data_IF_246189004997
#
_entry.id   IF_246189004997
#
_cell.length_a   1.000
_cell.length_b   1.000
_cell.length_c   1.000
_cell.angle_alpha   90.00
_cell.angle_beta   90.00
_cell.angle_gamma   90.00
#
_symmetry.space_group_name_H-M   'P 1'
#
loop_
_entity.id
_entity.type
_entity.pdbx_description
1 polymer ?
#
# COMPACT_ATOMS: atom_id res chain seq x y z
N UNK A 1 20.26 -5.09 -28.34
CA UNK A 1 21.05 -4.01 -28.15
C UNK A 1 20.43 -4.20 -26.05
N UNK A 2 21.95 -4.47 -25.53
CA UNK A 2 21.88 -5.10 -24.24
C UNK A 2 21.34 -3.54 -23.59
N UNK A 3 19.96 -3.40 -22.59
CA UNK A 3 19.64 -2.50 -22.09
C UNK A 3 20.77 -2.43 -20.50
N UNK A 4 21.27 -0.90 -20.60
CA UNK A 4 22.45 -0.70 -19.73
C UNK A 4 21.07 -0.70 -18.29
N UNK A 5 22.11 -1.69 -17.37
CA UNK A 5 21.14 -1.63 -16.33
C UNK A 5 21.10 -0.54 -15.55
N UNK A 6 20.35 0.23 -14.85
CA UNK A 6 19.87 0.46 -14.63
C UNK A 6 20.35 0.89 -13.27
N UNK A 7 21.18 1.54 -12.90
CA UNK A 7 21.60 1.23 -11.31
C UNK A 7 20.78 1.90 -10.10
N UNK A 8 20.06 3.46 -10.97
CA UNK A 8 19.85 4.43 -10.05
C UNK A 8 18.39 4.24 -10.14
N UNK A 9 17.74 4.12 -8.99
CA UNK A 9 16.03 4.10 -9.00
C UNK A 9 15.35 5.23 -8.22
N UNK A 10 14.62 5.91 -9.08
CA UNK A 10 13.90 7.23 -8.42
C UNK A 10 12.45 6.56 -7.61
N UNK A 11 12.45 6.84 -6.30
CA UNK A 11 11.42 6.48 -5.64
C UNK A 11 10.82 7.51 -4.82
N UNK A 12 9.83 7.90 -4.61
CA UNK A 12 9.14 8.98 -3.89
C UNK A 12 8.15 8.24 -2.62
N UNK A 13 8.08 9.24 -1.57
CA UNK A 13 7.37 8.88 -0.55
C UNK A 13 6.35 9.84 0.03
N UNK A 14 5.23 9.03 0.29
CA UNK A 14 4.33 9.84 0.73
C UNK A 14 4.19 10.19 2.56
N UNK A 15 3.33 11.43 3.27
CA UNK A 15 3.89 11.64 4.10
C UNK A 15 2.91 12.66 4.85
N UNK A 16 2.69 12.49 6.03
CA UNK A 16 2.12 13.21 7.38
C UNK A 16 2.37 14.30 7.09
N UNK A 17 1.87 15.65 7.22
CA UNK A 17 2.38 16.96 6.91
C UNK A 17 1.80 17.35 8.71
N UNK A 18 2.46 16.54 9.79
CA UNK A 18 1.18 17.32 11.02
C UNK A 18 2.77 18.00 11.57
N UNK A 19 3.97 17.94 11.65
CA UNK A 19 5.33 18.72 11.86
C UNK A 19 6.03 19.35 11.04
N UNK A 20 6.74 18.83 10.53
CA UNK A 20 7.86 19.01 9.68
C UNK A 20 7.85 18.52 7.93
N UNK A 21 7.29 17.68 7.72
CA UNK A 21 6.79 17.92 6.46
C UNK A 21 5.70 18.66 5.40
N UNK A 22 6.45 18.97 4.38
CA UNK A 22 5.99 19.45 3.60
C UNK A 22 4.50 18.84 2.39
N UNK A 23 5.26 17.58 2.00
CA UNK A 23 3.80 17.09 1.39
C UNK A 23 4.67 15.80 0.74
N UNK A 24 5.07 15.61 -0.86
CA UNK A 24 5.74 14.20 -0.99
C UNK A 24 7.02 14.64 -1.65
N UNK A 25 8.04 13.62 -0.69
CA UNK A 25 9.37 13.45 -1.00
C UNK A 25 9.88 12.77 -2.58
N UNK A 26 11.01 13.13 -2.60
CA UNK A 26 11.33 11.93 -3.98
C UNK A 26 12.77 11.52 -3.18
N UNK A 27 13.17 10.74 -3.45
CA UNK A 27 14.64 10.13 -3.56
C UNK A 27 15.23 9.03 -4.48
N UNK A 28 16.79 8.75 -4.42
CA UNK A 28 17.28 7.72 -5.38
C UNK A 28 18.02 6.21 -4.48
N UNK A 29 17.25 5.36 -5.25
CA UNK A 29 18.62 4.04 -4.50
C UNK A 29 19.14 3.84 -5.49
N UNK A 30 20.69 3.91 -5.37
CA UNK A 30 21.75 3.70 -5.70
C UNK A 30 22.07 1.67 -5.77
N UNK A 31 21.67 0.90 -6.35
CA UNK A 31 21.93 -0.73 -6.13
C UNK A 31 23.07 -0.94 -6.49
N UNK A 32 24.32 -0.31 -6.87
CA UNK A 32 25.73 -0.38 -6.74
C UNK A 32 26.29 -0.08 -5.78
N UNK A 33 26.38 1.48 -5.34
CA UNK A 33 26.44 1.98 -4.18
C UNK A 33 26.03 0.97 -2.61
N UNK A 34 24.74 0.38 -2.59
CA UNK A 34 23.36 -0.12 -1.70
C UNK A 34 23.12 1.18 -0.41
N UNK A 35 22.91 2.30 -1.97
CA UNK A 35 22.46 3.48 -0.31
C UNK A 35 21.46 4.60 -0.84
N UNK A 36 20.76 5.03 -0.34
CA UNK A 36 19.85 6.08 -0.32
C UNK A 36 20.04 7.51 -0.22
N UNK A 37 19.82 8.02 -1.32
CA UNK A 37 20.21 9.34 -1.35
C UNK A 37 19.39 10.58 -1.85
N UNK A 38 19.79 12.14 -1.77
CA UNK A 38 18.95 12.87 -2.81
C UNK A 38 17.13 12.62 -2.04
N UNK A 39 17.13 12.61 -0.91
CA UNK A 39 15.92 13.30 -0.32
C UNK A 39 15.59 14.33 -0.49
N UNK A 40 14.75 14.95 -1.49
CA UNK A 40 14.25 16.07 -1.69
C UNK A 40 12.83 16.44 -1.70
N UNK A 41 12.24 17.62 -1.14
CA UNK A 41 10.27 17.77 -1.82
C UNK A 41 10.31 17.28 -3.11
N UNK A 42 9.42 17.02 -3.27
CA UNK A 42 8.64 16.99 -4.62
C UNK A 42 7.51 17.62 -5.48
N UNK A 43 6.74 17.40 -3.97
CA UNK A 43 5.85 18.37 -4.23
C UNK A 43 4.92 18.93 -2.47
N UNK A 44 4.52 19.74 -2.57
CA UNK A 44 4.05 20.23 -1.75
C UNK A 44 2.59 20.82 -1.63
N UNK A 45 2.16 19.71 -0.49
CA UNK A 45 0.48 19.18 -0.48
C UNK A 45 0.01 18.50 0.96
N UNK A 46 -0.80 18.73 1.64
CA UNK A 46 -0.99 18.65 2.85
C UNK A 46 -1.48 16.69 3.37
N UNK A 47 -0.91 16.51 4.08
CA UNK A 47 -1.06 15.01 4.35
C UNK A 47 -1.10 13.94 3.03
N UNK A 48 -0.42 13.98 2.16
CA UNK A 48 -0.37 13.02 1.40
C UNK A 48 0.30 11.99 1.44
N UNK A 49 -0.27 10.97 2.43
CA UNK A 49 -0.31 9.90 3.11
C UNK A 49 -0.03 8.37 2.38
N UNK A 50 -0.67 8.49 1.19
CA UNK A 50 -0.23 7.15 0.43
C UNK A 50 -0.08 7.56 -0.63
N UNK A 51 0.74 7.44 -2.11
CA UNK A 51 0.60 7.33 -3.11
C UNK A 51 1.12 6.32 -4.00
N UNK A 52 0.38 6.54 -5.05
CA UNK A 52 0.62 5.67 -6.60
C UNK A 52 1.19 5.97 -7.61
N UNK A 53 1.71 5.41 -8.91
CA UNK A 53 2.49 5.68 -9.83
C UNK A 53 1.79 5.13 -10.62
N UNK A 54 1.22 5.36 -12.15
CA UNK A 54 0.41 4.87 -13.18
C UNK A 54 1.59 3.72 -13.82
N UNK A 55 1.54 2.81 -14.10
CA UNK A 55 2.44 1.53 -14.97
C UNK A 55 3.33 2.21 -15.97
N UNK A 56 3.16 3.34 -16.50
CA UNK A 56 3.71 3.76 -17.62
C UNK A 56 4.78 5.06 -17.61
N UNK A 57 4.73 5.07 -15.74
CA UNK A 57 5.87 6.32 -14.86
C UNK A 57 5.19 7.63 -15.38
N UNK A 58 4.25 7.61 -16.05
CA UNK A 58 3.79 9.70 -16.67
C UNK A 58 3.14 10.49 -15.68
N UNK A 59 2.40 9.39 -14.74
CA UNK A 59 1.38 10.08 -13.84
C UNK A 59 1.35 9.33 -12.24
N UNK A 60 1.43 10.59 -11.14
CA UNK A 60 1.24 10.29 -9.51
C UNK A 60 0.34 10.40 -9.17
N UNK A 61 -0.56 9.50 -8.66
CA UNK A 61 -1.79 9.88 -7.64
C UNK A 61 -1.47 10.16 -5.71
N UNK A 62 -1.63 10.80 -5.82
CA UNK A 62 -1.84 11.10 -4.11
C UNK A 62 -3.18 11.56 -3.15
N UNK A 63 -3.01 10.58 -2.18
CA UNK A 63 -4.16 11.56 -1.28
C UNK A 63 -4.00 13.17 -1.19
N UNK A 64 -5.07 13.58 -0.85
CA UNK A 64 -4.78 14.75 -0.30
C UNK A 64 -5.48 15.97 0.99
N UNK A 65 -5.48 16.44 1.71
CA UNK A 65 -6.59 17.27 2.48
C UNK A 65 -6.74 18.98 1.52
N UNK A 66 -7.67 19.43 1.51
CA UNK A 66 -7.58 20.42 1.63
C UNK A 66 -8.77 21.16 2.63
N UNK A 67 -8.49 22.01 3.54
CA UNK A 67 -8.87 22.46 4.43
C UNK A 67 -10.07 20.85 5.27
N UNK A 68 -11.46 20.91 5.08
CA UNK A 68 -12.18 19.94 6.02
C UNK A 68 -12.50 18.88 4.53
N UNK A 69 -11.81 19.18 3.43
CA UNK A 69 -12.45 18.11 2.69
C UNK A 69 -11.07 17.73 2.17
N UNK A 70 -11.10 16.28 1.44
CA UNK A 70 -9.90 15.27 1.34
C UNK A 70 -10.21 14.45 -0.28
N UNK A 71 -9.19 13.92 -0.91
CA UNK A 71 -9.65 13.09 -2.09
C UNK A 71 -8.11 13.05 -2.48
N UNK A 72 -8.29 12.80 -3.99
CA UNK A 72 -6.86 12.83 -4.72
C UNK A 72 -6.06 14.20 -5.39
N UNK A 73 -4.88 14.05 -5.73
CA UNK A 73 -4.07 14.84 -6.51
C UNK A 73 -3.29 14.04 -7.52
N UNK A 74 -3.30 14.83 -9.05
CA UNK A 74 -3.07 13.97 -9.91
C UNK A 74 -1.79 14.28 -10.31
N UNK A 75 -0.68 14.24 -10.41
CA UNK A 75 0.74 14.63 -10.91
C UNK A 75 1.21 14.26 -12.27
N UNK A 76 2.00 14.78 -13.15
CA UNK A 76 2.58 14.33 -14.14
C UNK A 76 4.19 14.23 -13.56
N UNK A 77 4.58 13.18 -14.24
CA UNK A 77 5.84 12.76 -13.78
C UNK A 77 6.88 13.52 -14.94
N UNK A 78 8.13 13.42 -14.67
CA UNK A 78 9.16 14.18 -15.64
C UNK A 78 10.18 12.97 -15.41
N UNK A 79 10.16 12.07 -17.27
CA UNK A 79 10.56 10.96 -17.08
C UNK A 79 11.99 11.19 -17.26
N UNK A 80 13.03 11.98 -16.96
CA UNK A 80 14.36 12.34 -17.03
C UNK A 80 14.74 12.77 -15.79
N UNK A 81 13.90 13.84 -15.44
CA UNK A 81 14.31 14.11 -13.77
C UNK A 81 13.51 13.57 -12.55
N UNK A 82 12.43 12.86 -12.87
CA UNK A 82 11.43 12.37 -11.49
C UNK A 82 10.76 13.95 -11.04
N UNK A 83 10.39 14.71 -11.35
CA UNK A 83 10.12 16.02 -11.00
C UNK A 83 8.41 16.01 -10.40
N UNK A 84 7.86 16.47 -10.14
CA UNK A 84 6.12 16.45 -10.10
C UNK A 84 5.82 17.86 -10.39
N UNK A 85 4.60 17.77 -11.60
CA UNK A 85 3.89 19.04 -11.67
C UNK A 85 2.47 18.73 -11.63
N UNK A 86 1.63 19.23 -10.62
CA UNK A 86 0.39 18.85 -10.30
C UNK A 86 -0.54 19.41 -11.52
N UNK A 87 -1.43 18.39 -11.93
CA UNK A 87 -2.12 18.51 -12.96
C UNK A 87 -3.84 19.16 -12.21
N UNK A 88 -4.20 18.51 -11.38
CA UNK A 88 -5.47 18.63 -10.58
C UNK A 88 -5.59 17.81 -9.15
N UNK A 89 -6.60 18.25 -8.59
CA UNK A 89 -6.91 18.08 -7.40
C UNK A 89 -8.41 17.64 -7.24
N UNK A 90 -8.83 16.60 -6.60
CA UNK A 90 -10.77 16.39 -6.35
C UNK A 90 -10.62 15.88 -5.30
N UNK A 91 -11.73 16.76 -4.47
CA UNK A 91 -11.56 16.39 -3.30
C UNK A 91 -13.63 16.66 -2.86
N UNK A 92 -13.51 15.96 -2.22
CA UNK A 92 -14.80 15.41 -1.07
C UNK A 92 -15.22 15.94 0.13
N UNK A 93 -16.33 16.61 0.56
CA UNK A 93 -16.63 16.98 1.93
C UNK A 93 -15.94 16.00 2.90
N UNK A 94 -15.10 16.20 4.21
CA UNK A 94 -14.80 15.15 4.95
C UNK A 94 -13.57 14.98 4.82
N UNK A 95 -12.91 14.05 6.11
CA UNK A 95 -11.99 13.44 5.85
C UNK A 95 -11.31 12.48 4.80
N UNK A 96 -10.02 13.12 4.29
CA UNK A 96 -9.39 13.05 3.84
C UNK A 96 -9.01 10.91 3.75
N UNK A 97 -8.67 10.72 2.29
CA UNK A 97 -8.46 9.09 1.89
C UNK A 97 -7.10 8.56 2.61
N UNK A 98 -7.39 7.14 3.12
CA UNK A 98 -6.04 6.96 3.74
C UNK A 98 -5.29 6.02 2.32
N UNK A 99 -5.67 5.33 1.59
CA UNK A 99 -5.21 4.39 0.22
C UNK A 99 -5.57 5.17 -1.34
N UNK A 100 -4.71 5.16 -2.37
CA UNK A 100 -4.78 5.46 -3.71
C UNK A 100 -4.49 4.20 -4.24
N UNK A 101 -4.86 3.66 -5.55
CA UNK A 101 -4.53 2.79 -7.02
C UNK A 101 -5.47 3.35 -7.82
N UNK A 102 -4.57 3.37 -8.69
CA UNK A 102 -5.13 2.82 -10.34
C UNK A 102 -4.69 1.85 -11.39
N UNK A 103 -5.91 1.95 -11.89
CA UNK A 103 -5.65 0.47 -13.09
C UNK A 103 -4.62 0.87 -14.62
N UNK A 104 -3.96 -0.88 -14.20
CA UNK A 104 -2.91 -1.01 -15.69
C UNK A 104 -3.23 -0.16 -16.73
N UNK A 105 -4.45 0.46 -17.14
CA UNK A 105 -4.58 1.15 -18.32
C UNK A 105 -4.88 2.47 -17.55
N UNK A 106 -4.81 3.33 -16.90
CA UNK A 106 -4.80 4.40 -16.23
C UNK A 106 -6.02 4.99 -16.30
N UNK A 107 -7.20 4.29 -16.53
CA UNK A 107 -8.24 4.85 -16.78
C UNK A 107 -9.12 4.98 -15.85
N UNK A 108 -9.41 4.58 -13.91
CA UNK A 108 -9.54 4.89 -13.79
C UNK A 108 -8.94 4.70 -11.94
N UNK A 109 -8.97 5.77 -11.15
CA UNK A 109 -8.56 6.01 -9.61
C UNK A 109 -9.51 5.50 -8.63
N UNK A 110 -8.75 4.70 -7.61
CA UNK A 110 -9.90 4.00 -6.50
C UNK A 110 -9.19 4.93 -5.02
N UNK A 111 -9.69 5.29 -4.70
CA UNK A 111 -9.89 5.54 -2.84
C UNK A 111 -10.25 4.31 -1.48
N UNK A 112 -9.74 4.59 -0.79
CA UNK A 112 -10.10 4.09 0.45
C UNK A 112 -10.38 5.16 1.67
N UNK A 113 -11.42 5.44 2.30
CA UNK A 113 -11.48 6.21 2.93
C UNK A 113 -11.47 5.74 4.58
N UNK A 114 -10.55 6.15 5.73
CA UNK A 114 -10.24 5.01 6.99
C UNK A 114 -11.83 6.08 7.58
N UNK A 115 -11.60 7.34 7.62
CA UNK A 115 -12.50 8.47 8.83
C UNK A 115 -14.13 7.60 8.27
N UNK A 116 -14.74 7.62 6.68
CA UNK A 116 -15.62 7.29 6.03
C UNK A 116 -16.37 6.49 5.95
N UNK A 117 -15.44 5.57 6.06
CA UNK A 117 -15.99 4.22 5.48
C UNK A 117 -16.40 4.12 4.10
N UNK A 118 -15.80 4.55 3.18
CA UNK A 118 -15.90 5.00 1.88
C UNK A 118 -15.09 3.91 0.87
N UNK A 119 -15.47 3.35 0.08
CA UNK A 119 -14.60 3.27 -1.31
C UNK A 119 -15.26 4.21 -2.31
N UNK A 120 -13.96 4.65 -3.07
CA UNK A 120 -14.71 5.83 -4.15
C UNK A 120 -13.41 6.15 -5.23
N UNK A 121 -14.27 6.04 -6.53
CA UNK A 121 -13.95 6.04 -7.59
C UNK A 121 -13.53 7.05 -8.65
N UNK A 122 -12.70 7.44 -9.64
CA UNK A 122 -12.66 8.60 -9.90
C UNK A 122 -11.91 8.40 -11.37
N UNK A 123 -12.89 8.60 -12.71
CA UNK A 123 -12.60 8.50 -14.03
C UNK A 123 -11.38 9.32 -14.10
N UNK A 124 -10.28 8.85 -15.22
CA UNK A 124 -8.99 9.58 -15.35
C UNK A 124 -9.08 10.00 -16.65
N UNK A 125 -8.44 11.97 -16.94
CA UNK A 125 -8.39 11.91 -18.55
C UNK A 125 -7.47 11.65 -19.08
N UNK A 126 -7.62 10.49 -20.10
CA UNK A 126 -6.61 9.70 -20.88
C UNK A 126 -5.24 11.29 -21.55
N UNK A 127 -6.00 12.03 -21.93
CA UNK A 127 -5.12 12.96 -22.73
C UNK A 127 -3.91 13.83 -21.87
N UNK A 128 -4.41 13.97 -20.24
CA UNK A 128 -3.41 14.17 -19.93
C UNK A 128 -3.11 13.84 -18.09
N UNK A 129 -4.05 12.97 -17.54
CA UNK A 129 -3.60 12.07 -16.63
C UNK A 129 -4.44 12.91 -15.45
N UNK A 130 -5.08 13.84 -15.56
CA UNK A 130 -6.23 14.39 -14.29
C UNK A 130 -7.13 13.94 -13.93
N UNK A 131 -7.61 13.79 -13.17
CA UNK A 131 -8.94 13.16 -12.05
C UNK A 131 -9.84 14.12 -12.24
N UNK A 132 -10.93 13.26 -12.94
CA UNK A 132 -12.98 13.83 -12.72
C UNK A 132 -13.13 14.22 -11.33
N UNK A 133 -14.11 14.77 -11.17
CA UNK A 133 -14.74 14.51 -9.79
C UNK A 133 -15.44 13.04 -9.77
N UNK A 134 -15.66 12.52 -8.57
CA UNK A 134 -15.71 11.36 -7.63
C UNK A 134 -17.02 10.71 -8.73
N UNK A 135 -17.02 9.82 -9.35
CA UNK A 135 -17.31 8.94 -10.18
C UNK A 135 -18.61 8.20 -8.99
N UNK A 136 -18.37 7.51 -8.22
CA UNK A 136 -18.42 6.76 -7.43
C UNK A 136 -18.55 6.69 -6.03
N UNK A 137 -19.18 6.85 -4.81
CA UNK A 137 -18.53 6.85 -3.54
C UNK A 137 -20.14 5.14 -2.83
N UNK A 138 -19.35 4.80 -2.74
CA UNK A 138 -19.87 3.19 -1.63
C UNK A 138 -19.13 3.70 -0.50
N UNK A 139 -20.65 3.86 0.37
CA UNK A 139 -20.12 3.88 1.62
C UNK A 139 -21.04 2.61 2.61
N UNK A 140 -19.44 1.95 2.95
CA UNK A 140 -20.15 0.79 4.06
C UNK A 140 -21.11 1.08 5.05
N UNK A 141 -21.46 -0.42 5.69
CA UNK A 141 -22.46 -0.12 7.00
C UNK A 141 -21.76 -1.30 7.97
N UNK A 142 -21.83 -0.86 8.78
CA UNK A 142 -21.53 -2.01 10.13
C UNK A 142 -20.95 -1.77 10.77
N UNK A 143 -20.65 -2.37 12.19
CA UNK A 143 -19.46 -2.09 13.29
C UNK A 143 -18.62 -4.07 13.85
N UNK A 144 -17.59 -3.69 14.17
CA UNK A 144 -17.11 -5.09 14.37
C UNK A 144 -16.94 -5.47 16.14
N UNK A 145 -16.03 -6.04 16.51
CA UNK A 145 -15.99 -6.73 17.74
C UNK A 145 -15.28 -5.58 18.84
N UNK A 146 -14.36 -4.87 18.05
CA UNK A 146 -13.62 -4.00 19.12
C UNK A 146 -14.06 -2.14 18.88
N UNK A 147 -14.78 -2.18 20.34
CA UNK A 147 -15.31 -0.73 20.02
C UNK A 147 -14.53 0.37 20.08
N UNK A 148 -13.42 0.64 20.15
CA UNK A 148 -12.08 1.66 19.95
C UNK A 148 -12.05 1.88 18.35
N UNK A 149 -11.93 0.91 17.55
CA UNK A 149 -11.47 0.91 16.60
C UNK A 149 -12.41 0.28 15.24
N UNK A 150 -13.25 -0.44 15.64
CA UNK A 150 -14.71 -1.02 14.96
C UNK A 150 -16.17 -0.73 15.56
N UNK A 151 -15.93 0.33 15.78
CA UNK A 151 -17.67 1.47 16.11
C UNK A 151 -17.97 1.32 15.07
N UNK A 152 -17.47 1.82 13.58
CA UNK A 152 -18.19 2.00 12.31
C UNK A 152 -17.69 1.48 11.42
N UNK A 153 -17.73 1.51 10.40
CA UNK A 153 -16.62 0.77 8.79
C UNK A 153 -15.63 1.90 8.89
N UNK A 154 -14.61 1.78 8.59
CA UNK A 154 -13.04 1.59 8.27
C UNK A 154 -12.35 1.24 7.09
N UNK A 155 -12.88 1.89 5.89
CA UNK A 155 -12.09 1.00 4.81
C UNK A 155 -10.78 1.87 4.11
N UNK A 156 -10.06 0.59 4.75
CA UNK A 156 -8.33 0.57 4.92
C UNK A 156 -7.70 0.52 3.46
N UNK A 157 -7.84 0.23 2.31
CA UNK A 157 -7.61 -0.31 0.86
C UNK A 157 -8.59 -0.43 0.17
N UNK A 158 -8.21 0.45 -1.03
CA UNK A 158 -8.79 -0.01 -2.44
C UNK A 158 -8.04 -0.23 -3.46
N UNK A 159 -8.15 -1.46 -4.19
CA UNK A 159 -7.20 -1.52 -5.48
C UNK A 159 -8.04 -2.45 -6.48
N UNK A 160 -6.68 -2.87 -7.48
CA UNK A 160 -7.52 -4.05 -8.06
C UNK A 160 -7.36 -5.47 -7.92
N UNK A 161 -8.19 -6.54 -8.64
CA UNK A 161 -7.61 -7.71 -8.66
C UNK A 161 -6.76 -7.95 -10.13
N UNK A 162 -5.78 -8.89 -9.89
CA UNK A 162 -5.02 -9.34 -10.59
C UNK A 162 -5.50 -8.97 -12.23
N UNK A 163 -6.69 -9.14 -12.32
CA UNK A 163 -7.04 -9.32 -13.69
C UNK A 163 -8.17 -8.46 -13.92
N UNK A 164 -7.92 -7.37 -12.85
CA UNK A 164 -8.58 -5.76 -12.81
C UNK A 164 -10.53 -5.94 -13.00
N UNK A 165 -10.58 -7.07 -13.31
CA UNK A 165 -12.50 -7.31 -13.10
C UNK A 165 -13.23 -6.93 -12.20
N UNK A 166 -12.10 -6.75 -10.92
CA UNK A 166 -13.08 -6.43 -9.74
C UNK A 166 -11.99 -5.29 -9.17
N UNK A 167 -12.39 -4.49 -8.84
CA UNK A 167 -12.18 -3.10 -6.84
C UNK A 167 -12.31 -3.90 -5.79
N UNK A 168 -11.26 -4.37 -4.75
CA UNK A 168 -11.15 -4.82 -3.68
C UNK A 168 -10.98 -3.42 -2.67
N UNK A 169 -12.09 -3.26 -2.09
CA UNK A 169 -12.32 -2.65 -1.10
C UNK A 169 -11.70 -3.68 0.66
N UNK A 170 -10.88 -2.85 1.71
CA UNK A 170 -10.73 -3.87 2.43
C UNK A 170 -11.29 -2.78 3.90
N UNK A 171 -11.74 -3.29 4.69
CA UNK A 171 -12.95 -2.45 5.39
C UNK A 171 -12.04 -3.06 7.29
N UNK A 172 -11.47 -2.10 7.92
CA UNK A 172 -10.89 -3.05 9.56
C UNK A 172 -12.21 -2.45 10.14
N UNK A 173 -13.05 -1.87 10.14
CA UNK A 173 -14.55 -1.78 10.64
C UNK A 173 -15.45 -2.46 10.81
N UNK A 174 -15.46 -3.32 10.08
CA UNK A 174 -16.39 -4.14 9.84
C UNK A 174 -15.89 -6.14 9.86
N UNK A 175 -14.55 -5.83 9.45
CA UNK A 175 -14.30 -7.21 9.40
C UNK A 175 -14.16 -7.60 8.12
N UNK A 176 -14.51 -6.91 6.85
CA UNK A 176 -14.84 -7.23 5.42
C UNK A 176 -13.50 -7.58 4.77
N UNK A 177 -13.44 -8.23 3.57
CA UNK A 177 -13.18 -7.73 2.13
C UNK A 177 -13.95 -8.14 1.31
N UNK A 178 -14.40 -7.18 0.08
CA UNK A 178 -15.22 -6.61 0.05
C UNK A 178 -14.88 -6.51 -1.83
N UNK A 179 -15.64 -7.38 -2.53
CA UNK A 179 -15.25 -6.96 -4.00
C UNK A 179 -16.68 -6.17 -4.81
N UNK A 180 -16.05 -5.40 -6.12
CA UNK A 180 -16.87 -4.37 -6.77
C UNK A 180 -16.56 -4.85 -8.38
N UNK A 181 -17.48 -5.13 -9.15
CA UNK A 181 -17.44 -5.17 -10.26
C UNK A 181 -16.92 -3.44 -10.45
N UNK A 182 -16.50 -2.96 -11.83
CA UNK A 182 -16.36 -1.49 -12.04
C UNK A 182 -16.33 -1.43 -13.79
N UNK A 183 -18.01 -0.44 -13.84
CA UNK A 183 -17.89 -0.44 -15.12
C UNK A 183 -18.29 0.95 -15.59
N UNK A 184 -17.45 1.50 -16.59
CA UNK A 184 -17.51 3.50 -16.54
C UNK A 184 -17.23 3.99 -15.29
N UNK A 185 -16.08 3.36 -14.67
CA UNK A 185 -15.90 3.95 -13.18
C UNK A 185 -16.85 3.47 -12.24
N UNK A 186 -17.98 3.65 -12.60
CA UNK A 186 -19.30 2.93 -11.63
C UNK A 186 -18.37 1.73 -10.88
N UNK A 187 -19.08 1.81 -9.57
CA UNK A 187 -19.01 0.77 -8.27
C UNK A 187 -19.99 -0.07 -7.99
N UNK A 188 -20.54 -1.29 -8.15
CA UNK A 188 -21.06 -1.92 -7.86
C UNK A 188 -20.60 -3.65 -6.84
N UNK A 189 -20.99 -3.69 -6.17
CA UNK A 189 -20.61 -4.59 -5.14
C UNK A 189 -21.15 -6.14 -5.79
N UNK A 190 -20.54 -7.13 -5.75
CA UNK A 190 -20.63 -8.13 -6.39
C UNK A 190 -20.20 -9.60 -4.98
N UNK A 191 -19.69 -9.60 -4.01
CA UNK A 191 -19.11 -10.54 -3.50
C UNK A 191 -18.26 -10.06 -2.04
N UNK A 192 -18.60 -10.59 -0.92
CA UNK A 192 -17.96 -9.93 0.65
C UNK A 192 -17.31 -11.32 1.29
N UNK A 193 -16.45 -11.42 1.50
CA UNK A 193 -15.53 -12.36 2.78
C UNK A 193 -15.86 -11.57 3.96
N UNK A 194 -16.89 -11.77 4.81
CA UNK A 194 -16.34 -11.95 6.48
C UNK A 194 -15.14 -12.40 6.81
N UNK A 195 -13.91 -12.23 7.48
CA UNK A 195 -12.80 -12.81 8.35
C UNK A 195 -13.36 -12.59 9.58
N UNK A 196 -12.41 -13.22 10.41
CA UNK A 196 -12.60 -13.24 11.96
C UNK A 196 -13.12 -12.31 12.94
N UNK A 197 -13.83 -12.27 13.54
CA UNK A 197 -14.55 -10.67 14.13
C UNK A 197 -13.30 -10.50 14.89
N UNK A 198 -12.75 -9.07 15.03
CA UNK A 198 -11.95 -8.34 15.99
C UNK A 198 -10.27 -8.48 15.07
N UNK A 199 -10.27 -9.16 13.40
CA UNK A 199 -9.47 -9.04 13.14
C UNK A 199 -8.58 -7.68 12.77
N UNK A 200 -9.59 -6.94 12.05
CA UNK A 200 -9.13 -5.58 11.00
C UNK A 200 -8.43 -5.61 10.37
N UNK A 201 -8.81 -6.62 9.04
CA UNK A 201 -8.41 -6.41 7.68
C UNK A 201 -7.96 -5.59 6.98
N UNK A 202 -6.49 -5.15 6.56
CA UNK A 202 -6.07 -3.81 6.35
C UNK A 202 -5.47 -3.62 4.97
N UNK A 203 -4.19 -4.30 4.50
CA UNK A 203 -4.41 -4.04 2.91
C UNK A 203 -4.09 -5.61 2.49
N UNK A 204 -4.04 -5.81 1.08
CA UNK A 204 -3.95 -7.08 0.55
C UNK A 204 -3.15 -7.15 -0.77
N UNK A 205 -2.18 -8.13 -0.74
CA UNK A 205 -1.64 -8.30 -1.64
C UNK A 205 -2.03 -9.55 -2.46
N UNK A 206 -1.69 -9.71 -3.78
CA UNK A 206 -1.99 -10.99 -4.72
C UNK A 206 -0.72 -12.11 -5.35
N UNK A 207 -0.86 -13.09 -5.19
CA UNK A 207 0.08 -14.19 -5.78
C UNK A 207 0.44 -13.36 -7.33
N UNK A 208 1.38 -13.35 -7.68
CA UNK A 208 1.57 -13.33 -9.27
C UNK A 208 1.12 -14.24 -10.40
N UNK A 209 0.55 -15.54 -9.55
CA UNK A 209 -0.39 -16.50 -10.68
C UNK A 209 -1.47 -16.17 -10.27
N UNK A 210 -2.12 -15.10 -9.74
CA UNK A 210 -3.33 -14.82 -9.38
C UNK A 210 -4.43 -15.78 -8.55
N UNK A 211 -4.17 -16.99 -8.50
CA UNK A 211 -4.90 -18.02 -7.85
C UNK A 211 -4.88 -17.45 -6.11
N UNK A 212 -3.83 -16.69 -5.25
CA UNK A 212 -3.85 -16.37 -3.69
C UNK A 212 -3.78 -14.71 -3.85
N UNK A 213 -4.56 -14.61 -2.42
CA UNK A 213 -4.26 -13.27 -1.69
C UNK A 213 -3.99 -13.07 -0.66
N UNK A 214 -3.25 -12.15 -0.06
CA UNK A 214 -2.31 -12.23 1.33
C UNK A 214 -2.94 -11.33 2.27
N UNK A 215 -3.69 -11.12 3.35
CA UNK A 215 -4.23 -9.84 3.90
C UNK A 215 -3.87 -9.89 5.25
N UNK A 216 -2.87 -8.34 5.15
CA UNK A 216 -2.13 -8.15 6.87
C UNK A 216 -3.67 -7.66 7.32
N UNK A 217 -3.78 -8.02 8.53
CA UNK A 217 -4.74 -7.75 9.18
C UNK A 217 -4.02 -6.97 10.68
N UNK A 218 -4.46 -5.29 10.76
CA UNK A 218 -4.42 -4.80 11.85
C UNK A 218 -4.58 -4.88 13.17
N UNK A 219 -5.17 -5.40 13.75
CA UNK A 219 -5.99 -5.89 14.67
C UNK A 219 -5.30 -6.93 15.58
N UNK A 220 -5.26 -8.17 14.62
CA UNK A 220 -4.83 -9.23 15.51
C UNK A 220 -3.58 -9.85 14.77
N UNK A 221 -2.84 -8.75 14.30
CA UNK A 221 -1.24 -8.99 14.13
C UNK A 221 -0.94 -10.17 13.23
N UNK A 222 -1.82 -10.61 12.11
CA UNK A 222 -1.97 -11.78 11.62
C UNK A 222 -2.76 -11.70 9.72
N UNK A 223 -1.34 -12.85 8.90
CA UNK A 223 -1.85 -12.66 7.57
C UNK A 223 -2.99 -13.66 7.43
N UNK A 224 -3.83 -13.11 6.98
CA UNK A 224 -4.54 -14.06 6.47
C UNK A 224 -4.68 -14.75 5.19
N UNK A 225 -4.61 -16.02 4.48
CA UNK A 225 -4.43 -16.44 3.24
C UNK A 225 -5.43 -16.80 2.78
N UNK A 226 -5.63 -16.35 1.28
CA UNK A 226 -7.06 -16.62 0.77
C UNK A 226 -6.79 -17.48 -0.84
N UNK A 227 -7.74 -18.47 -0.84
CA UNK A 227 -7.90 -18.24 -2.52
C UNK A 227 -8.59 -17.31 -3.49
N UNK A 228 -8.72 -17.16 -4.86
CA UNK A 228 -9.22 -16.14 -5.33
C UNK A 228 -10.13 -16.93 -6.66
N UNK A 229 -11.69 -16.82 -6.38
CA UNK A 229 -11.93 -16.90 -7.64
C UNK A 229 -11.96 -15.80 -9.04
N UNK A 230 -12.03 -15.71 -9.89
CA UNK A 230 -11.88 -14.09 -10.83
C UNK A 230 -13.09 -14.93 -11.41
N UNK A 231 -14.05 -15.93 -11.41
CA UNK A 231 -15.41 -16.08 -12.05
C UNK A 231 -16.16 -15.21 -11.48
N UNK A 232 -16.18 -14.76 -10.22
CA UNK A 232 -17.46 -14.39 -9.31
C UNK A 232 -17.02 -12.78 -8.14
N UNK A 233 -15.12 -12.60 -8.10
CA UNK A 233 -15.16 -11.86 -7.41
C UNK A 233 -14.63 -12.45 -6.14
N UNK A 234 -14.51 -13.73 -5.92
CA UNK A 234 -15.07 -14.27 -4.15
C UNK A 234 -13.50 -14.78 -3.72
N UNK A 235 -13.57 -14.39 -2.62
CA UNK A 235 -11.98 -15.47 -1.98
C UNK A 235 -12.38 -16.16 -0.73
N UNK A 236 -11.55 -17.34 -0.72
CA UNK A 236 -12.09 -18.11 0.50
C UNK A 236 -10.50 -18.61 1.23
N UNK A 237 -11.16 -18.43 2.58
CA UNK A 237 -10.38 -18.65 3.81
C UNK A 237 -9.25 -19.99 3.98
N UNK A 238 -8.21 -20.08 3.63
CA UNK A 238 -6.79 -20.80 3.84
C UNK A 238 -6.09 -21.25 4.65
N UNK A 239 -5.50 -19.58 5.93
CA UNK A 239 -4.42 -19.95 6.23
C UNK A 239 -5.08 -18.71 7.45
N UNK A 240 -4.57 -18.64 8.95
CA UNK A 240 -4.35 -17.43 9.65
C UNK A 240 -2.68 -18.00 10.27
N UNK A 241 -2.07 -16.85 9.82
CA UNK A 241 -0.75 -16.64 10.36
C UNK A 241 -0.16 -15.84 11.37
N UNK A 242 0.08 -15.44 12.73
CA UNK A 242 1.16 -14.76 13.59
C UNK A 242 2.18 -13.96 12.46
N UNK A 243 2.16 -12.53 12.73
CA UNK A 243 3.27 -11.63 12.07
C UNK A 243 4.17 -11.37 13.53
N UNK A 244 3.42 -11.88 14.68
CA UNK A 244 4.55 -11.48 15.51
C UNK A 244 4.80 -12.70 16.25
N UNK A 245 6.07 -12.61 17.09
CA UNK A 245 6.32 -13.51 18.13
C UNK A 245 5.53 -13.92 19.25
N UNK A 246 5.13 -14.90 19.49
CA UNK A 246 4.04 -15.54 20.11
C UNK A 246 4.61 -15.26 21.96
N UNK A 247 5.93 -14.82 22.17
CA UNK A 247 5.81 -14.14 23.44
C UNK A 247 5.84 -12.52 23.80
N UNK A 248 5.72 -11.69 22.41
CA UNK A 248 5.36 -10.49 22.28
C UNK A 248 3.72 -10.12 23.07
N UNK A 249 3.34 -9.85 24.31
CA UNK A 249 2.36 -9.09 24.65
C UNK A 249 2.08 -7.64 24.74
N UNK A 250 2.94 -7.02 23.97
CA UNK A 250 2.76 -5.24 23.87
C UNK A 250 1.64 -4.99 22.89
N UNK A 251 1.51 -3.57 22.83
CA UNK A 251 1.14 -2.88 21.59
C UNK A 251 1.46 -3.51 19.92
N UNK A 252 0.43 -3.68 19.64
CA UNK A 252 1.26 -3.94 17.98
C UNK A 252 -0.26 -3.70 17.10
N UNK A 253 0.17 -2.93 15.71
CA UNK A 253 -0.66 -3.16 14.82
C UNK A 253 -0.43 -3.33 13.25
N UNK A 254 -0.76 -4.50 12.79
CA UNK A 254 -0.13 -4.74 11.07
C UNK A 254 -0.54 -3.50 10.33
N UNK A 255 0.55 -3.50 9.34
CA UNK A 255 0.75 -2.42 8.25
C UNK A 255 0.56 -2.74 6.86
N UNK A 256 2.10 -2.85 6.05
CA UNK A 256 2.25 -3.00 4.54
C UNK A 256 2.27 -4.78 4.90
N UNK A 257 1.38 -4.68 3.22
CA UNK A 257 1.99 -6.27 2.67
C UNK A 257 2.18 -6.08 2.16
N UNK A 258 3.43 -7.29 1.15
CA UNK A 258 4.21 -7.31 -0.51
C UNK A 258 4.20 -8.34 -0.41
N UNK A 259 4.11 -9.41 -1.59
CA UNK A 259 5.08 -10.66 -1.98
C UNK A 259 6.33 -10.20 -3.60
N UNK A 260 7.19 -10.90 -3.05
CA UNK A 260 8.06 -10.51 -4.40
C UNK A 260 7.31 -11.32 -5.66
N UNK A 261 8.36 -10.89 -6.72
CA UNK A 261 7.38 -11.09 -8.42
C UNK A 261 7.41 -12.28 -8.22
N UNK A 262 8.26 -12.96 -7.79
CA UNK A 262 8.25 -14.81 -7.96
C UNK A 262 7.36 -15.51 -7.88
N UNK A 263 6.95 -15.11 -6.51
CA UNK A 263 5.61 -15.17 -5.62
C UNK A 263 6.54 -16.32 -4.37
N UNK A 264 7.30 -16.31 -4.23
CA UNK A 264 8.09 -17.21 -3.48
C UNK A 264 8.14 -16.52 -1.87
N UNK A 265 7.86 -15.21 -1.38
CA UNK A 265 8.35 -14.44 -0.23
C UNK A 265 7.12 -13.47 -0.18
N UNK A 266 5.92 -13.49 1.15
CA UNK A 266 5.49 -12.40 1.87
C UNK A 266 5.82 -12.00 2.89
N UNK A 267 5.97 -10.41 2.79
CA UNK A 267 6.71 -9.67 3.53
C UNK A 267 5.27 -8.95 4.58
N UNK A 268 5.55 -8.50 6.05
CA UNK A 268 4.18 -8.01 6.33
C UNK A 268 5.18 -7.33 7.97
N UNK A 269 4.66 -5.97 7.47
CA UNK A 269 4.96 -4.91 8.65
C UNK A 269 4.20 -5.16 9.89
N UNK A 270 4.88 -4.70 11.04
CA UNK A 270 4.32 -4.71 12.42
C UNK A 270 4.89 -3.65 12.72
N UNK A 271 3.87 -2.59 13.09
CA UNK A 271 3.77 -1.18 13.91
C UNK A 271 3.89 -1.52 15.36
N UNK A 272 4.73 -1.33 16.63
CA UNK A 272 4.73 -2.02 18.15
C UNK A 272 5.84 -2.96 18.15
N UNK A 273 5.62 -3.96 17.60
CA UNK A 273 7.40 -4.99 17.39
C UNK A 273 8.22 -4.16 16.10
N UNK A 274 7.62 -3.21 15.60
CA UNK A 274 8.70 -2.26 14.74
C UNK A 274 9.26 -3.25 13.65
N UNK A 275 8.96 -4.01 13.04
CA UNK A 275 9.78 -5.38 12.36
C UNK A 275 8.84 -5.29 10.76
N UNK A 276 9.56 -6.23 10.22
CA UNK A 276 9.10 -6.65 8.90
C UNK A 276 9.26 -8.43 9.30
N UNK A 277 7.99 -9.03 9.19
CA UNK A 277 7.75 -10.48 9.31
C UNK A 277 7.99 -11.01 7.44
N UNK A 278 8.68 -12.26 7.41
CA UNK A 278 9.15 -12.72 6.43
C UNK A 278 8.47 -13.93 6.51
N UNK A 279 7.94 -14.25 5.77
CA UNK A 279 7.18 -15.82 5.30
C UNK A 279 7.82 -16.16 3.74
N UNK A 280 8.02 -17.62 4.05
CA UNK A 280 7.63 -18.11 2.41
C UNK A 280 6.72 -18.85 2.01
N UNK A 281 6.40 -18.45 0.67
CA UNK A 281 4.84 -19.15 0.19
C UNK A 281 5.00 -20.99 -0.57
N UNK A 282 4.29 -21.79 0.25
CA UNK A 282 4.06 -23.00 -0.79
C UNK A 282 3.08 -22.73 -1.46
N UNK A 283 4.10 -23.19 -3.14
CA UNK A 283 3.75 -22.80 -4.34
C UNK A 283 2.11 -23.52 -4.71
N UNK A 284 1.87 -24.21 -4.05
CA UNK A 284 0.98 -25.35 -4.40
C UNK A 284 -0.50 -25.51 -3.45
N UNK A 285 -0.20 -24.64 -2.65
CA UNK A 285 -1.64 -24.04 -1.41
C UNK A 285 -1.84 -23.14 -1.41
N UNK A 286 -0.44 -22.12 -1.44
CA UNK A 286 -0.71 -20.67 -1.38
C UNK A 286 -0.37 -20.19 0.22
N UNK A 287 -0.35 -21.68 0.87
CA UNK A 287 -0.11 -21.53 2.94
C UNK A 287 1.49 -20.98 3.01
N UNK A 288 1.60 -19.84 4.15
CA UNK A 288 2.83 -19.14 4.42
C UNK A 288 3.98 -20.21 5.92
N UNK A 289 5.01 -20.23 5.62
CA UNK A 289 5.60 -20.79 6.85
C UNK A 289 6.37 -19.67 7.01
N UNK A 290 6.67 -19.26 8.26
CA UNK A 290 7.33 -18.35 8.64
C UNK A 290 9.17 -18.38 8.51
N UNK A 291 9.95 -17.11 8.21
CA UNK A 291 11.06 -17.51 7.92
C UNK A 291 11.45 -16.44 9.00
N UNK A 292 11.70 -15.46 9.61
CA UNK A 292 11.82 -14.47 9.94
C UNK A 292 11.35 -13.17 10.53
N UNK A 293 11.72 -12.61 11.50
CA UNK A 293 11.92 -11.08 11.64
C UNK A 293 12.70 -10.61 11.62
N UNK A 294 12.63 -8.92 10.86
CA UNK A 294 13.51 -8.04 10.76
C UNK A 294 12.87 -6.63 11.08
N UNK A 295 14.34 -6.56 12.43
CA UNK A 295 13.46 -4.97 13.03
C UNK A 295 13.68 -3.62 11.53
N UNK A 296 12.63 -3.01 11.82
CA UNK A 296 12.83 -1.84 10.89
C UNK A 296 13.60 -0.35 11.34
N UNK A 297 14.92 -1.01 12.48
CA UNK A 297 15.96 0.14 12.90
C UNK A 297 15.31 1.58 13.32
N UNK A 298 13.54 1.71 13.57
CA UNK A 298 12.84 2.84 13.79
C UNK A 298 11.62 2.58 14.33
N UNK A 299 10.48 3.69 14.65
CA UNK A 299 9.48 3.20 14.80
C UNK A 299 8.20 3.79 14.58
N UNK A 300 7.36 2.96 14.18
CA UNK A 300 5.90 3.28 13.16
C UNK A 300 6.18 2.89 11.54
N UNK A 301 6.54 1.36 11.98
CA UNK A 301 7.43 0.86 9.94
C UNK A 301 5.78 1.21 9.27
N UNK A 302 4.90 1.81 8.81
CA UNK A 302 4.13 2.26 8.02
C UNK A 302 3.98 1.62 6.95
N UNK A 303 4.42 2.02 6.02
CA UNK A 303 4.56 1.08 4.70
C UNK A 303 6.60 0.46 4.24
N UNK A 304 6.01 -0.58 3.34
CA UNK A 304 7.51 -0.29 3.12
C UNK A 304 7.80 -1.43 1.43
N UNK A 305 8.74 -1.25 0.59
CA UNK A 305 8.54 -1.59 -0.77
C UNK A 305 10.02 -1.97 -1.05
N UNK A 306 9.71 -3.30 -2.37
CA UNK A 306 10.83 -4.19 -2.61
C UNK A 306 11.32 -3.27 -3.81
N UNK A 307 12.30 -2.73 -4.19
CA UNK A 307 12.55 -2.40 -4.83
C UNK A 307 12.08 -2.77 -6.54
N UNK A 308 12.58 -2.05 -7.47
CA UNK A 308 12.19 -2.78 -8.88
C UNK A 308 13.21 -4.19 -9.53
N UNK A 309 14.50 -3.90 -8.83
CA UNK A 309 15.15 -5.43 -9.47
C UNK A 309 14.50 -7.04 -8.01
N UNK A 310 13.89 -6.25 -7.15
CA UNK A 310 13.44 -6.74 -5.51
C UNK A 310 15.02 -7.81 -4.86
N UNK A 311 15.66 -6.70 -5.25
CA UNK A 311 17.06 -7.07 -4.39
C UNK A 311 17.10 -6.14 -2.87
N UNK A 312 16.28 -5.24 -3.15
CA UNK A 312 16.49 -4.59 -1.86
C UNK A 312 15.15 -4.14 -1.99
N UNK A 313 15.13 -3.96 0.12
CA UNK A 313 13.66 -3.44 0.40
C UNK A 313 14.32 -2.14 0.93
N UNK A 314 13.26 -1.43 1.34
CA UNK A 314 12.87 -0.07 1.70
C UNK A 314 11.66 -0.21 3.07
N UNK A 315 11.84 0.30 4.06
CA UNK A 315 10.79 0.47 5.10
C UNK A 315 10.69 2.23 5.12
N UNK A 316 9.54 2.69 5.61
CA UNK A 316 9.27 3.92 6.40
C UNK A 316 8.90 3.32 7.45
N UNK A 317 9.89 4.62 8.34
CA UNK A 317 9.11 4.74 9.99
C UNK A 317 8.45 6.13 10.16
N UNK A 318 7.14 6.35 10.56
CA UNK A 318 6.69 7.74 10.55
C UNK A 318 7.06 8.12 11.83
N UNK A 319 7.12 7.73 12.78
CA UNK A 319 7.73 8.06 14.17
C UNK A 319 8.71 9.00 14.29
N UNK A 320 9.97 7.75 13.84
CA UNK A 320 11.43 7.78 13.67
C UNK A 320 11.88 9.20 12.77
N UNK A 321 11.21 9.42 12.04
CA UNK A 321 11.12 10.34 10.57
C UNK A 321 12.56 9.43 9.89
N UNK A 322 12.44 8.33 9.63
CA UNK A 322 14.00 7.58 8.33
C UNK A 322 13.10 6.80 7.48
N UNK A 323 13.51 6.03 6.43
CA UNK A 323 13.76 5.29 5.76
C UNK A 323 15.18 4.57 5.81
N UNK A 324 14.77 3.26 5.54
CA UNK A 324 15.31 1.85 6.30
C UNK A 324 15.57 1.12 5.03
N UNK A 325 16.70 0.85 4.52
CA UNK A 325 17.43 0.20 3.48
C UNK A 325 18.10 -1.03 3.73
N UNK A 326 17.34 -2.37 3.42
CA UNK A 326 18.06 -3.99 3.27
C UNK A 326 18.16 -4.19 2.15
N UNK A 327 19.14 -5.00 1.97
CA UNK A 327 18.98 -5.98 0.94
C UNK A 327 18.64 -7.50 1.39
N UNK A 328 18.04 -7.91 -0.02
CA UNK A 328 17.05 -9.12 0.09
C UNK A 328 17.77 -9.82 -0.04
N UNK A 329 17.83 -11.33 0.38
CA UNK A 329 18.90 -12.62 -0.45
C UNK A 329 16.81 -13.33 -1.23
N UNK A 330 17.25 -13.31 -2.34
CA UNK A 330 16.56 -13.62 -3.37
C UNK A 330 15.88 -15.29 -3.51
N UNK A 331 16.98 -16.22 -2.43
CA UNK A 331 16.46 -17.79 -2.37
C UNK A 331 15.93 -18.23 -0.83
N UNK A 332 16.51 -17.11 -0.13
CA UNK A 332 16.10 -17.38 1.38
C UNK A 332 14.72 -16.42 1.59
N UNK A 333 14.15 -15.40 0.63
CA UNK A 333 13.27 -14.29 1.16
C UNK A 333 14.06 -13.05 2.43
N UNK A 334 15.29 -13.10 2.78
CA UNK A 334 15.87 -13.23 4.04
C UNK A 334 16.37 -11.50 3.79
N UNK A 335 16.31 -10.36 5.25
CA UNK A 335 16.44 -9.31 4.97
C UNK A 335 18.06 -8.82 5.89
N UNK A 336 18.76 -7.88 5.24
CA UNK A 336 20.07 -7.43 5.80
C UNK A 336 19.97 -6.10 5.69
N UNK A 337 20.32 -5.30 6.97
CA UNK A 337 20.29 -4.09 6.84
C UNK A 337 21.03 -3.33 6.21
N UNK A 338 21.07 -2.48 5.57
CA UNK A 338 22.59 -1.55 4.63
C UNK A 338 22.36 -0.28 5.28
N UNK A 339 21.18 0.29 5.12
CA UNK A 339 21.36 2.11 6.02
C UNK A 339 20.01 2.24 6.86
N UNK A 340 19.99 2.93 7.82
CA UNK A 340 18.62 3.59 8.75
C UNK A 340 18.60 4.99 8.68
N UNK A 341 20.21 5.50 8.54
CA UNK A 341 20.22 7.27 8.88
C UNK A 341 19.27 8.11 7.76
N UNK A 342 18.50 7.42 6.81
CA UNK A 342 18.04 8.21 6.16
C UNK A 342 16.90 9.19 6.42
N UNK A 343 17.08 10.79 6.68
CA UNK A 343 16.17 11.34 7.08
C UNK A 343 14.93 11.40 6.39
N UNK A 344 13.82 11.25 6.59
CA UNK A 344 12.59 11.97 6.00
C UNK A 344 11.39 12.28 6.61
N UNK A 345 10.78 13.46 6.89
CA UNK A 345 9.87 13.62 7.82
C UNK A 345 8.44 13.10 7.56
N UNK A 346 8.27 12.42 8.86
CA UNK A 346 6.66 11.81 8.74
C UNK A 346 6.68 10.46 7.78
N UNK A 347 7.26 9.65 7.15
CA UNK A 347 7.14 9.10 5.79
C UNK A 347 6.27 7.36 6.41
N UNK A 348 5.22 7.67 5.66
CA UNK A 348 4.40 6.80 5.88
C UNK A 348 3.71 5.89 4.09
N UNK A 349 4.10 6.45 3.30
CA UNK A 349 3.93 5.09 1.85
C UNK A 349 5.67 5.78 1.38
N UNK A 350 5.93 4.50 0.63
CA UNK A 350 7.36 4.45 -0.57
C UNK A 350 6.70 4.04 -1.66
N UNK A 351 6.80 4.23 -2.55
CA UNK A 351 6.70 3.58 -4.14
C UNK A 351 8.01 4.25 -5.07
N UNK A 352 8.44 2.73 -5.97
CA UNK A 352 9.71 3.27 -7.56
C UNK A 352 8.68 3.57 -8.58
N UNK A 353 9.48 4.53 -8.99
CA UNK A 353 9.09 4.27 -10.61
C UNK A 353 8.94 2.53 -11.15
N UNK A 354 8.26 2.56 -12.38
CA UNK A 354 8.50 1.00 -13.29
C UNK A 354 9.36 0.83 -13.47
N UNK A 355 10.10 -0.02 -13.98
CA UNK A 355 10.79 -0.77 -14.81
C UNK A 355 10.91 -1.60 -15.99
#
# INVERSE_FOLDING_TARGET
MKMKDNKEFIGYVGTYTKEKSEGIYKFILDTEAKKISNVTLAAKLDNPTYVTINRKNEYLYSIVKEGESGGVAAHSIDSKTGELKEKNRQVVEGASPCHVSVDSGTHTVVTANYHKGTIESFAVNEEDGSVNPATSIITHKGSGLNKENQEKPHAHYAGYTPDEKYVVGVDLGIDKIITYEIKDSVLKEVNSLAVNPGSGPRHITFHPNGKYAYVMTELSSEVIVLTYNPAEGAFTEVQYISTIPAAFDENNQGSAIHISSDGQFVYAGNRGHNSIAVFSVDQNSGELTFVEHTSTEGNWPRDFVLDPTEKFLIASNEKSHNLVLFSRNETTGKLTLLQSDVVVPEPVCVKFLNV
#
